data_IF_224936072628
#
_entry.id   IF_224936072628
#
_cell.length_a   1.000
_cell.length_b   1.000
_cell.length_c   1.000
_cell.angle_alpha   90.00
_cell.angle_beta   90.00
_cell.angle_gamma   90.00
#
_symmetry.space_group_name_H-M   'P 1'
#
loop_
_entity.id
_entity.type
_entity.pdbx_description
1 polymer ?
#
# COMPACT_ATOMS: atom_id res chain seq x y z
N UNK A 1 -13.39 1.36 16.95
CA UNK A 1 -12.39 2.39 16.59
C UNK A 1 -11.64 0.75 15.73
N UNK A 2 -12.02 0.44 14.33
CA UNK A 2 -10.49 -0.41 13.42
C UNK A 2 -9.85 0.42 13.07
N UNK A 3 -8.39 -0.22 13.78
CA UNK A 3 -7.27 0.12 13.60
C UNK A 3 -6.76 -0.04 12.37
N UNK A 4 -7.07 1.06 11.27
CA UNK A 4 -6.32 0.96 9.95
C UNK A 4 -4.66 0.76 10.25
N UNK A 5 -4.34 -0.41 10.24
CA UNK A 5 -2.80 -0.46 9.78
C UNK A 5 -2.08 1.04 9.38
N UNK A 6 -2.51 0.94 8.03
CA UNK A 6 -2.00 2.40 6.99
C UNK A 6 -2.64 3.07 7.22
N UNK A 7 -2.13 4.85 7.18
CA UNK A 7 -2.88 5.60 6.71
C UNK A 7 -2.82 6.32 5.43
N UNK A 8 -3.61 7.07 5.20
CA UNK A 8 -3.43 7.98 4.33
C UNK A 8 -2.28 8.77 4.02
N UNK A 9 -1.75 8.56 2.51
CA UNK A 9 -0.10 9.48 2.01
C UNK A 9 1.16 7.94 2.54
N UNK A 10 1.21 6.70 3.24
CA UNK A 10 1.69 6.02 3.43
C UNK A 10 2.52 5.27 2.00
N UNK A 11 3.64 4.86 1.61
CA UNK A 11 4.17 3.84 0.90
C UNK A 11 4.17 2.46 1.24
N UNK A 12 3.25 1.57 0.38
CA UNK A 12 3.15 0.21 0.40
C UNK A 12 3.42 -0.59 -0.56
N UNK A 13 3.69 -1.48 -0.62
CA UNK A 13 3.66 -2.93 -1.71
C UNK A 13 2.49 -3.67 -1.56
N UNK A 14 2.30 -3.89 -2.80
CA UNK A 14 0.74 -5.15 -2.85
C UNK A 14 2.46 -6.75 -2.71
N UNK A 15 1.80 -7.41 -1.80
CA UNK A 15 2.16 -8.83 -1.64
C UNK A 15 1.46 -10.11 -2.47
N UNK A 16 0.43 -9.72 -2.73
CA UNK A 16 -0.55 -10.72 -3.29
C UNK A 16 -0.82 -10.55 -5.29
N UNK A 17 0.07 -10.67 -5.75
CA UNK A 17 -0.62 -10.91 -7.39
C UNK A 17 0.49 -12.37 -8.15
N UNK A 18 0.10 -13.73 -7.31
CA UNK A 18 1.04 -14.68 -7.63
C UNK A 18 0.45 -14.91 -9.10
N UNK A 19 -0.57 -14.57 -9.81
CA UNK A 19 -0.92 -15.02 -11.23
C UNK A 19 -1.22 -14.23 -12.37
N UNK A 20 -0.50 -12.66 -12.06
CA UNK A 20 -0.77 -11.95 -13.37
C UNK A 20 1.20 -11.23 -13.15
N UNK A 21 1.18 -11.45 -14.34
CA UNK A 21 2.50 -11.18 -15.43
C UNK A 21 1.82 -9.42 -15.49
N UNK A 22 3.04 -8.64 -15.61
CA UNK A 22 2.90 -7.67 -15.93
C UNK A 22 3.46 -6.60 -14.42
N UNK A 23 4.67 -6.43 -14.28
CA UNK A 23 5.11 -5.14 -14.44
C UNK A 23 4.43 -3.92 -13.25
N UNK A 24 4.11 -4.16 -12.42
CA UNK A 24 3.84 -3.28 -10.91
C UNK A 24 4.76 -3.47 -10.14
N UNK A 25 5.60 -3.98 -9.72
CA UNK A 25 7.13 -3.51 -8.59
C UNK A 25 6.83 -1.86 -8.09
N UNK A 26 6.02 -0.68 -8.48
CA UNK A 26 5.91 0.22 -7.67
C UNK A 26 5.37 0.23 -6.92
N UNK A 27 6.15 1.15 -5.71
CA UNK A 27 5.55 1.91 -4.89
C UNK A 27 4.63 2.87 -4.99
N UNK A 28 3.33 1.74 -4.27
CA UNK A 28 1.98 2.70 -4.05
C UNK A 28 1.97 3.18 -2.93
N UNK A 29 0.95 4.41 -3.18
CA UNK A 29 0.65 5.47 -2.39
C UNK A 29 -0.79 5.18 -1.44
N UNK A 30 -0.82 5.28 -0.09
CA UNK A 30 -2.17 4.92 0.03
C UNK A 30 -2.80 6.89 -0.26
N UNK A 31 -3.98 6.34 -0.85
CA UNK A 31 -4.94 7.81 -1.06
C UNK A 31 -6.20 7.96 -0.38
N UNK A 32 -6.55 7.09 -0.03
CA UNK A 32 -8.64 6.85 1.19
C UNK A 32 -8.21 5.51 1.62
N UNK A 33 -8.38 5.87 3.09
CA UNK A 33 -8.66 4.26 3.58
C UNK A 33 -10.48 4.19 3.37
N UNK A 34 -10.88 2.74 3.37
CA UNK A 34 -12.20 2.69 2.31
C UNK A 34 -13.10 2.15 3.81
N UNK A 35 -14.27 2.31 4.02
CA UNK A 35 -15.00 1.58 4.86
C UNK A 35 -14.86 0.24 4.84
N UNK A 36 -14.74 -0.34 5.95
CA UNK A 36 -14.33 -2.31 6.43
C UNK A 36 -15.60 -2.82 5.44
N UNK A 37 -15.48 -3.71 4.40
CA UNK A 37 -16.68 -4.86 4.14
C UNK A 37 -16.10 -5.60 4.34
N UNK A 38 -17.22 -6.48 4.94
CA UNK A 38 -17.08 -8.14 5.33
C UNK A 38 -15.77 -8.18 6.31
N UNK A 39 -15.52 -7.21 7.31
CA UNK A 39 -15.10 -6.97 8.64
C UNK A 39 -12.97 -7.35 8.02
N UNK A 40 -12.71 -6.36 6.75
CA UNK A 40 -11.79 -6.46 6.26
C UNK A 40 -11.55 -4.66 5.83
N UNK A 41 -10.75 -4.29 6.14
CA UNK A 41 -10.23 -2.91 6.04
C UNK A 41 -9.91 -2.69 4.73
N UNK A 42 -10.73 -2.03 3.96
CA UNK A 42 -9.59 -1.71 2.23
C UNK A 42 -9.58 -0.42 2.83
N UNK A 43 -8.32 -0.42 0.71
CA UNK A 43 -7.78 1.29 1.10
C UNK A 43 -7.55 1.16 -0.38
N UNK A 44 -7.56 2.59 -0.74
CA UNK A 44 -7.36 2.79 -2.33
C UNK A 44 -5.76 3.13 -2.18
N UNK A 45 -5.27 2.98 -2.96
CA UNK A 45 -3.62 2.98 -3.29
C UNK A 45 -3.51 3.05 -4.79
N UNK A 46 -2.76 4.33 -4.89
CA UNK A 46 -2.44 4.87 -6.48
C UNK A 46 -0.92 4.87 -6.99
N UNK A 47 -0.40 3.74 -7.75
CA UNK A 47 1.23 4.13 -7.89
C UNK A 47 1.34 5.30 -8.73
N UNK A 48 2.55 5.81 -8.99
CA UNK A 48 2.75 7.20 -9.68
C UNK A 48 3.13 6.02 -11.36
N UNK A 49 3.43 5.18 -11.30
CA UNK A 49 3.51 4.19 -12.73
C UNK A 49 2.40 3.85 -13.33
N UNK A 50 1.19 3.51 -12.33
CA UNK A 50 -0.22 3.49 -13.10
C UNK A 50 -1.46 4.18 -13.03
N UNK A 51 -1.54 4.65 -14.48
CA UNK A 51 -2.44 5.75 -14.21
C UNK A 51 -3.78 5.73 -13.74
N UNK A 52 -4.34 4.44 -13.09
CA UNK A 52 -5.56 4.30 -12.45
C UNK A 52 -4.93 3.92 -10.98
N UNK A 53 -6.29 4.24 -10.08
CA UNK A 53 -6.44 3.55 -8.84
C UNK A 53 -6.82 2.43 -8.28
N UNK A 54 -6.00 1.86 -7.54
CA UNK A 54 -6.73 0.56 -7.50
C UNK A 54 -7.51 0.17 -5.97
N UNK A 55 -8.43 -0.33 -5.49
CA UNK A 55 -8.86 -0.55 -3.98
C UNK A 55 -7.97 -1.97 -4.03
N UNK A 56 -7.61 -1.83 -2.53
CA UNK A 56 -7.52 -3.63 -2.25
C UNK A 56 -7.39 -3.28 -0.65
N UNK A 57 -7.17 -5.21 -0.16
CA UNK A 57 -7.13 -4.52 1.64
C UNK A 57 -6.31 -5.01 2.09
N UNK A 58 -6.29 -4.45 3.23
CA UNK A 58 -5.01 -4.62 4.68
C UNK A 58 -4.17 -5.98 4.24
N UNK A 59 -5.10 -6.97 4.50
CA UNK A 59 -4.21 -8.36 3.60
C UNK A 59 -3.19 -8.15 2.94
N UNK A 60 -2.98 -7.51 1.66
CA UNK A 60 -2.59 -7.92 0.59
C UNK A 60 -1.54 -6.47 0.76
N UNK A 61 -1.63 -5.73 1.42
CA UNK A 61 -0.46 -4.67 1.37
C UNK A 61 0.56 -4.72 2.18
N UNK A 62 1.73 -4.40 2.24
CA UNK A 62 3.10 -4.01 2.82
C UNK A 62 3.49 -3.07 2.80
N UNK A 63 3.55 -2.68 4.33
CA UNK A 63 4.59 -1.08 4.66
C UNK A 63 6.04 -0.94 3.25
N UNK A 64 6.43 -0.17 3.01
CA UNK A 64 7.38 -0.06 2.57
C UNK A 64 8.19 0.62 3.42
N UNK A 65 9.50 0.07 4.13
CA UNK A 65 10.35 0.31 5.47
C UNK A 65 10.81 1.77 4.49
N UNK A 66 10.57 2.59 5.33
CA UNK A 66 11.36 4.29 5.12
C UNK A 66 12.65 3.21 4.74
N UNK A 67 13.36 3.72 3.56
CA UNK A 67 14.75 3.45 3.74
C UNK A 67 15.40 2.78 4.86
N UNK A 68 16.17 2.66 5.65
CA UNK A 68 16.88 2.95 6.93
C UNK A 68 17.73 4.53 6.42
N UNK A 69 17.26 5.23 7.19
CA UNK A 69 18.09 6.43 7.69
C UNK A 69 19.36 6.34 7.75
N UNK A 70 20.16 6.77 6.87
CA UNK A 70 21.57 6.31 6.63
C UNK A 70 22.13 7.43 7.85
N UNK A 71 21.84 7.09 9.15
CA UNK A 71 22.30 7.67 10.59
C UNK A 71 23.90 8.07 10.36
N UNK A 72 23.88 9.49 10.23
CA UNK A 72 24.91 10.08 9.56
C UNK A 72 26.51 9.56 10.05
N UNK A 73 27.74 9.63 9.37
CA UNK A 73 28.85 9.80 9.82
C UNK A 73 29.41 10.85 10.39
N UNK A 74 29.51 10.44 11.67
CA UNK A 74 30.54 11.46 12.63
C UNK A 74 31.65 10.79 13.14
#
# INVERSE_FOLDING_TARGET
MSPHRFAIGQSVHLKNRINQSDTTQGVYRITATLPERDNSPRYRIRNDGERHERVTTENTLVLVGTPPVASGFN
#
